data_IF_044115584579
#
_entry.id   IF_044115584579
#
_cell.length_a   1.000
_cell.length_b   1.000
_cell.length_c   1.000
_cell.angle_alpha   90.00
_cell.angle_beta   90.00
_cell.angle_gamma   90.00
#
_symmetry.space_group_name_H-M   'P 1'
#
loop_
_entity.id
_entity.type
_entity.pdbx_description
1 polymer ?
#
# COMPACT_ATOMS: atom_id res chain seq x y z
N UNK A 1 -30.70 -54.20 -13.42
CA UNK A 1 -30.34 -52.91 -14.10
C UNK A 1 -28.75 -52.60 -13.54
N UNK A 2 -27.81 -52.53 -14.73
CA UNK A 2 -26.03 -52.13 -13.83
C UNK A 2 -25.26 -52.38 -14.99
N UNK A 3 -25.60 -51.36 -16.03
CA UNK A 3 -24.00 -52.11 -16.68
C UNK A 3 -22.96 -50.63 -16.63
N UNK A 4 -21.91 -51.48 -16.50
CA UNK A 4 -20.53 -51.04 -16.26
C UNK A 4 -20.19 -49.51 -17.01
N UNK A 5 -19.38 -49.24 -16.95
CA UNK A 5 -19.00 -48.13 -17.77
C UNK A 5 -17.65 -49.00 -17.67
N UNK A 6 -17.08 -48.59 -18.98
CA UNK A 6 -15.78 -49.36 -19.30
C UNK A 6 -15.11 -47.65 -19.44
N UNK A 7 -13.91 -46.94 -18.48
CA UNK A 7 -13.03 -46.05 -18.17
C UNK A 7 -12.05 -46.97 -19.52
N UNK A 8 -11.86 -46.69 -20.63
CA UNK A 8 -10.81 -47.11 -21.54
C UNK A 8 -10.32 -45.90 -22.43
N UNK A 9 -8.84 -45.45 -21.62
CA UNK A 9 -7.90 -44.68 -22.22
C UNK A 9 -7.60 -45.30 -23.57
N UNK A 10 -7.97 -44.76 -24.90
CA UNK A 10 -7.40 -45.18 -25.88
C UNK A 10 -6.17 -44.66 -26.37
N UNK A 11 -5.00 -45.33 -26.36
CA UNK A 11 -4.03 -44.34 -26.97
C UNK A 11 -4.06 -44.03 -28.34
N UNK A 12 -3.79 -42.63 -28.52
CA UNK A 12 -3.38 -41.80 -29.83
C UNK A 12 -2.74 -42.65 -31.23
N UNK A 13 -3.18 -42.61 -32.03
CA UNK A 13 -3.05 -43.41 -33.61
C UNK A 13 -1.65 -43.01 -33.36
N UNK A 14 -0.61 -44.02 -33.73
CA UNK A 14 0.56 -43.86 -34.35
C UNK A 14 0.98 -43.72 -35.65
N UNK A 15 0.91 -42.32 -35.94
CA UNK A 15 1.81 -42.12 -37.43
C UNK A 15 1.41 -40.46 -37.91
N UNK A 16 1.63 -39.31 -36.84
CA UNK A 16 1.73 -38.23 -37.24
C UNK A 16 3.04 -38.29 -37.61
N UNK A 17 3.70 -37.61 -38.99
CA UNK A 17 4.80 -36.79 -38.61
C UNK A 17 4.67 -35.45 -38.21
N UNK A 18 6.16 -35.31 -37.78
CA UNK A 18 6.34 -34.29 -36.65
C UNK A 18 6.40 -32.77 -37.43
N UNK A 19 5.38 -31.77 -37.05
CA UNK A 19 5.65 -30.52 -37.65
C UNK A 19 6.52 -30.30 -37.91
N UNK A 20 7.31 -30.01 -39.06
CA UNK A 20 8.55 -29.64 -39.79
C UNK A 20 9.09 -28.02 -39.30
N UNK A 21 8.27 -27.61 -38.30
CA UNK A 21 8.75 -25.79 -38.34
C UNK A 21 9.13 -25.88 -37.21
N UNK A 22 9.86 -25.19 -36.88
CA UNK A 22 10.23 -24.71 -35.44
C UNK A 22 9.70 -23.83 -34.41
N UNK A 23 8.44 -24.08 -33.99
CA UNK A 23 8.05 -22.67 -33.58
C UNK A 23 9.03 -21.99 -32.79
N UNK A 24 8.42 -20.21 -33.19
CA UNK A 24 10.19 -19.40 -32.98
C UNK A 24 9.72 -19.53 -31.10
N UNK A 25 10.65 -19.52 -30.51
CA UNK A 25 10.51 -19.56 -29.07
C UNK A 25 10.30 -18.26 -28.43
N UNK A 26 9.20 -18.09 -28.39
CA UNK A 26 8.16 -16.81 -28.09
C UNK A 26 9.65 -16.48 -26.70
N UNK A 27 9.84 -15.47 -26.66
CA UNK A 27 10.82 -15.01 -25.62
C UNK A 27 10.03 -15.09 -24.35
N UNK A 28 9.79 -16.30 -23.80
CA UNK A 28 8.92 -16.04 -22.35
C UNK A 28 9.44 -15.97 -21.20
N UNK A 29 10.23 -15.20 -21.38
CA UNK A 29 11.00 -14.61 -19.78
C UNK A 29 9.79 -13.15 -19.79
N UNK A 30 9.03 -13.24 -18.76
CA UNK A 30 8.58 -12.06 -18.16
C UNK A 30 9.62 -11.05 -17.66
N UNK A 31 10.21 -10.29 -17.98
CA UNK A 31 11.10 -8.91 -17.23
C UNK A 31 10.45 -9.59 -15.53
N UNK A 32 11.17 -10.01 -14.70
CA UNK A 32 11.27 -10.39 -13.91
C UNK A 32 11.25 -8.86 -12.94
N UNK A 33 10.15 -9.05 -12.32
CA UNK A 33 9.28 -8.34 -11.51
C UNK A 33 10.36 -7.88 -10.70
N UNK A 34 10.59 -6.38 -10.20
CA UNK A 34 11.63 -5.69 -9.27
C UNK A 34 11.24 -6.10 -7.58
N UNK A 35 12.37 -7.27 -7.32
CA UNK A 35 12.19 -7.10 -6.07
C UNK A 35 11.36 -6.15 -5.32
N UNK A 36 10.18 -6.76 -4.31
CA UNK A 36 9.74 -5.95 -3.46
C UNK A 36 10.77 -5.35 -2.51
N UNK A 37 10.54 -3.87 -2.52
CA UNK A 37 11.16 -3.21 -1.61
C UNK A 37 11.08 -4.04 0.23
N UNK A 38 12.18 -3.77 0.84
CA UNK A 38 12.42 -4.15 1.96
C UNK A 38 11.45 -3.69 3.20
N UNK A 39 10.40 -4.75 3.92
CA UNK A 39 9.56 -4.21 4.47
C UNK A 39 9.55 -3.32 5.47
N UNK A 40 8.47 -2.44 5.88
CA UNK A 40 8.99 -1.52 6.50
C UNK A 40 9.37 -2.03 7.90
N UNK A 41 10.41 -1.40 8.86
CA UNK A 41 10.47 -1.91 10.24
C UNK A 41 10.23 -0.92 11.29
N UNK A 42 9.64 -1.57 12.01
CA UNK A 42 9.42 -0.99 13.53
C UNK A 42 10.51 0.95 13.25
N UNK A 43 11.86 0.48 13.24
CA UNK A 43 12.37 1.67 13.39
C UNK A 43 12.18 2.93 12.12
N UNK A 44 11.97 2.33 10.93
CA UNK A 44 11.91 3.29 9.88
C UNK A 44 10.53 3.83 9.82
N UNK A 45 9.73 3.00 10.36
CA UNK A 45 8.29 3.42 10.60
C UNK A 45 8.42 4.76 11.79
N UNK A 46 9.02 4.73 13.02
CA UNK A 46 9.50 5.91 14.22
C UNK A 46 10.01 6.90 13.48
N UNK A 47 10.96 6.27 13.03
CA UNK A 47 11.93 7.68 12.29
C UNK A 47 10.89 8.59 10.79
N UNK A 48 10.03 8.10 10.19
CA UNK A 48 8.94 8.93 9.58
C UNK A 48 7.51 9.50 10.44
N UNK A 49 7.72 8.84 11.71
CA UNK A 49 6.86 9.70 12.06
C UNK A 49 7.55 10.75 12.85
N UNK A 50 8.31 10.78 13.80
CA UNK A 50 9.29 11.80 14.31
C UNK A 50 9.67 12.86 12.76
N UNK A 51 10.18 12.34 11.59
CA UNK A 51 10.43 13.85 10.76
C UNK A 51 8.80 14.07 10.57
N UNK A 52 7.66 13.32 10.35
CA UNK A 52 6.59 14.12 10.02
C UNK A 52 6.25 14.58 10.82
N UNK A 53 6.30 14.74 12.52
CA UNK A 53 6.03 15.57 13.66
C UNK A 53 7.02 16.68 14.02
N UNK A 54 8.19 16.68 13.20
CA UNK A 54 9.04 18.05 13.26
C UNK A 54 9.36 18.73 11.92
N UNK A 55 8.40 18.29 10.98
CA UNK A 55 7.96 19.20 9.60
C UNK A 55 6.44 19.68 10.14
N UNK A 56 5.71 19.80 11.42
CA UNK A 56 4.94 20.22 11.77
C UNK A 56 5.12 21.93 12.27
N UNK A 57 4.49 22.77 12.17
CA UNK A 57 4.97 24.15 12.86
C UNK A 57 4.68 23.99 14.30
N UNK A 58 4.76 25.10 15.40
CA UNK A 58 4.47 25.10 16.38
C UNK A 58 2.89 24.98 16.84
N UNK A 59 1.91 25.59 16.22
CA UNK A 59 0.47 25.59 16.02
C UNK A 59 -0.17 24.10 15.77
N UNK A 60 0.43 23.93 14.69
CA UNK A 60 0.34 22.16 14.18
C UNK A 60 0.40 21.40 15.31
N UNK A 61 1.75 21.66 15.81
CA UNK A 61 1.97 20.55 17.13
C UNK A 61 0.76 20.22 17.98
N UNK A 62 0.55 21.36 18.55
CA UNK A 62 -0.64 22.16 19.57
C UNK A 62 -2.25 21.18 19.54
N UNK A 63 -2.24 21.67 17.95
CA UNK A 63 -3.64 20.86 17.04
C UNK A 63 -3.37 19.84 17.71
N UNK A 64 -2.08 18.82 16.68
CA UNK A 64 -1.69 17.73 16.75
C UNK A 64 -2.32 16.69 18.21
N UNK A 65 -1.12 17.11 19.25
CA UNK A 65 -1.21 16.94 20.66
C UNK A 65 -2.53 16.82 21.06
N UNK A 66 -3.48 17.72 21.22
CA UNK A 66 -4.87 17.70 21.80
C UNK A 66 -5.49 16.82 21.01
N UNK A 67 -5.44 17.11 19.82
CA UNK A 67 -6.27 15.64 19.24
C UNK A 67 -5.83 14.68 19.45
N UNK A 68 -4.46 14.16 19.70
CA UNK A 68 -4.28 12.75 20.11
C UNK A 68 -4.62 12.67 21.80
N UNK A 69 -5.10 13.23 22.12
CA UNK A 69 -5.07 13.30 23.83
C UNK A 69 -7.22 13.25 23.88
N UNK A 70 -7.27 13.18 22.73
CA UNK A 70 -9.41 12.83 22.50
C UNK A 70 -10.04 14.25 22.64
N UNK A 71 -9.07 15.35 22.92
CA UNK A 71 -10.02 16.85 22.68
C UNK A 71 -10.84 17.00 21.28
N UNK A 72 -12.12 17.22 21.38
CA UNK A 72 -13.08 17.49 20.79
C UNK A 72 -12.45 18.67 19.65
N UNK A 73 -13.14 18.66 18.49
CA UNK A 73 -12.55 19.95 17.64
C UNK A 73 -12.94 20.88 18.00
N UNK A 74 -14.39 21.43 18.89
CA UNK A 74 -14.61 22.73 19.24
C UNK A 74 -14.05 23.13 21.06
N UNK A 75 -13.44 22.08 21.76
CA UNK A 75 -12.58 22.27 22.98
C UNK A 75 -11.26 22.85 22.09
N UNK A 76 -10.52 22.86 21.21
CA UNK A 76 -9.47 22.52 20.95
C UNK A 76 -9.11 23.93 20.33
N UNK A 77 -10.55 24.78 19.62
CA UNK A 77 -10.80 25.72 19.22
C UNK A 77 -10.87 26.70 20.09
N UNK A 78 -11.55 26.33 21.27
CA UNK A 78 -11.64 26.90 22.28
C UNK A 78 -9.82 27.25 23.28
N UNK A 79 -9.63 25.75 23.51
CA UNK A 79 -8.03 26.01 24.44
C UNK A 79 -6.90 27.09 23.72
N UNK A 80 -7.27 26.83 22.44
CA UNK A 80 -6.09 27.29 21.80
C UNK A 80 -6.30 29.05 21.49
N UNK A 81 -7.98 29.00 21.76
CA UNK A 81 -8.49 30.61 21.07
C UNK A 81 -8.16 30.78 19.69
N UNK A 82 -8.10 29.78 18.67
CA UNK A 82 -8.14 29.70 17.24
C UNK A 82 -9.50 29.78 16.63
N UNK A 83 -9.66 30.76 15.49
CA UNK A 83 -11.04 30.35 14.65
C UNK A 83 -10.58 29.44 14.25
N UNK A 84 -12.03 28.37 13.75
CA UNK A 84 -12.25 27.25 13.17
C UNK A 84 -12.00 27.16 12.14
N UNK A 85 -11.86 27.95 11.18
CA UNK A 85 -11.52 28.12 9.91
C UNK A 85 -10.06 27.66 9.75
N UNK A 86 -9.59 28.15 10.35
CA UNK A 86 -8.05 28.52 11.29
C UNK A 86 -7.24 27.11 11.52
N UNK A 87 -7.86 26.33 12.43
CA UNK A 87 -8.15 25.49 12.84
C UNK A 87 -8.69 24.64 12.35
N UNK A 88 -8.84 24.26 11.29
CA UNK A 88 -9.42 23.07 10.29
C UNK A 88 -8.50 23.06 9.45
N UNK A 89 -7.86 24.20 8.57
CA UNK A 89 -6.89 24.54 8.13
C UNK A 89 -5.34 23.53 8.64
N UNK A 90 -5.06 24.13 9.65
CA UNK A 90 -4.03 23.68 10.81
C UNK A 90 -3.63 21.87 10.60
N UNK A 91 -5.24 21.37 10.94
CA UNK A 91 -5.75 20.17 11.10
C UNK A 91 -5.67 19.36 9.40
N UNK A 92 -6.25 19.77 8.31
CA UNK A 92 -5.53 19.58 6.84
C UNK A 92 -4.14 19.40 6.18
N UNK A 93 -3.49 20.40 7.14
CA UNK A 93 -2.06 20.56 7.23
C UNK A 93 -0.87 19.32 7.92
N UNK A 94 -1.60 19.28 8.82
CA UNK A 94 -1.28 18.19 10.05
C UNK A 94 -1.29 16.62 9.00
N UNK A 95 -2.46 16.34 9.38
CA UNK A 95 -2.63 15.04 8.29
C UNK A 95 -2.34 14.76 7.02
N UNK A 96 -2.09 16.02 6.05
CA UNK A 96 -1.19 15.77 4.65
C UNK A 96 0.33 15.80 5.53
N UNK A 97 0.67 16.02 6.09
CA UNK A 97 2.77 16.36 6.16
C UNK A 97 3.02 14.95 6.88
N UNK A 98 1.86 14.27 7.55
CA UNK A 98 1.63 13.09 8.91
C UNK A 98 1.76 12.07 7.52
N UNK A 99 0.55 11.91 6.60
CA UNK A 99 0.43 11.21 5.62
C UNK A 99 2.18 11.44 4.53
N UNK A 100 2.73 12.48 4.51
CA UNK A 100 3.57 12.35 2.77
C UNK A 100 4.82 11.91 3.63
N UNK A 101 5.37 12.23 5.16
CA UNK A 101 6.23 11.25 6.16
C UNK A 101 6.31 9.75 5.81
N UNK A 102 5.02 8.95 6.06
CA UNK A 102 4.59 8.05 5.92
C UNK A 102 4.48 7.02 4.59
N UNK A 103 4.70 7.96 3.94
CA UNK A 103 4.78 7.52 2.12
C UNK A 103 6.13 6.59 2.39
N UNK A 104 6.29 5.39 1.94
CA UNK A 104 7.29 4.80 1.54
C UNK A 104 7.99 5.58 0.33
N UNK A 105 9.26 6.40 0.33
CA UNK A 105 9.95 6.36 -0.52
C UNK A 105 10.32 5.37 -1.41
N UNK A 106 9.86 5.39 -3.02
CA UNK A 106 9.66 4.29 -3.74
C UNK A 106 11.04 4.38 -4.78
#
# INVERSE_FOLDING_TARGET
MGRRRPDRWAPPPRGGKPPTEPIPIIDLYPNPLPPPGPPATRESTLAAIQTGLASLTEDELKVARLWLLGHEFDDVCHLLQMDAKVMRNHWRNVRRKLRDSLKPNG
#
